data_IF_677460670346
#
_entry.id   IF_677460670346
#
_cell.length_a   1.000
_cell.length_b   1.000
_cell.length_c   1.000
_cell.angle_alpha   90.00
_cell.angle_beta   90.00
_cell.angle_gamma   90.00
#
_symmetry.space_group_name_H-M   'P 1'
#
loop_
_entity.id
_entity.type
_entity.pdbx_description
1 polymer ?
#
# COMPACT_ATOMS: atom_id res chain seq x y z
N UNK A 1 9.53 -10.81 -15.25
CA UNK A 1 10.01 -9.82 -14.10
C UNK A 1 9.13 -9.67 -13.36
N UNK A 2 8.90 -9.35 -12.42
CA UNK A 2 7.28 -9.35 -11.81
C UNK A 2 6.33 -8.17 -11.73
N UNK A 3 7.44 -7.07 -12.19
CA UNK A 3 6.31 -5.97 -12.27
C UNK A 3 7.26 -5.03 -13.75
N UNK A 4 6.28 -5.63 -14.76
CA UNK A 4 6.71 -5.34 -16.21
C UNK A 4 5.42 -3.94 -16.18
N UNK A 5 5.61 -2.99 -17.25
CA UNK A 5 4.74 -1.35 -17.10
C UNK A 5 3.57 -1.87 -17.05
N UNK A 6 2.93 -2.74 -17.69
CA UNK A 6 1.66 -3.19 -18.24
C UNK A 6 1.22 -3.75 -16.77
N UNK A 7 1.90 -4.66 -15.78
CA UNK A 7 1.58 -5.15 -14.52
C UNK A 7 1.45 -3.89 -13.87
N UNK A 8 2.42 -2.94 -13.24
CA UNK A 8 2.21 -1.44 -12.71
C UNK A 8 1.04 -0.33 -13.08
N UNK A 9 0.67 -0.10 -14.56
CA UNK A 9 -0.37 0.40 -14.97
C UNK A 9 -1.85 -0.58 -14.19
N UNK A 10 -1.60 -1.69 -14.53
CA UNK A 10 -3.12 -2.76 -13.52
C UNK A 10 -2.92 -2.42 -12.34
N UNK A 11 -2.01 -2.53 -11.98
CA UNK A 11 -1.98 -2.13 -10.36
C UNK A 11 -2.46 -0.68 -9.74
N UNK A 12 -2.09 0.45 -10.30
CA UNK A 12 -2.19 1.74 -10.45
C UNK A 12 -3.77 2.06 -10.80
N UNK A 13 -4.57 1.01 -11.47
CA UNK A 13 -5.83 1.32 -11.83
C UNK A 13 -6.64 0.30 -10.69
N UNK A 14 -5.85 -0.51 -10.86
CA UNK A 14 -7.14 -1.37 -9.45
C UNK A 14 -7.26 -0.40 -8.24
N UNK A 15 -6.19 0.51 -7.78
CA UNK A 15 -5.53 0.89 -6.76
C UNK A 15 -6.80 2.17 -6.96
N UNK A 16 -6.69 3.03 -8.17
CA UNK A 16 -7.74 4.05 -8.68
C UNK A 16 -9.24 3.67 -8.36
N UNK A 17 -9.72 2.73 -9.08
CA UNK A 17 -11.27 2.15 -9.68
C UNK A 17 -11.71 1.21 -8.87
N UNK A 18 -10.77 0.38 -8.14
CA UNK A 18 -10.94 -1.10 -7.39
C UNK A 18 -10.77 -2.33 -8.24
N UNK A 19 -10.76 -3.16 -7.77
CA UNK A 19 -11.03 -4.86 -8.38
C UNK A 19 -11.69 -5.22 -8.68
N UNK A 20 -11.98 -6.11 -10.07
CA UNK A 20 -13.17 -7.27 -10.08
C UNK A 20 -12.48 -8.03 -9.50
N UNK A 21 -13.14 -8.93 -8.57
CA UNK A 21 -12.76 -10.15 -7.82
C UNK A 21 -12.64 -11.66 -9.34
N UNK A 22 -13.43 -11.54 -9.99
CA UNK A 22 -12.90 -12.55 -10.99
C UNK A 22 -11.83 -12.49 -11.89
N UNK A 23 -10.89 -11.53 -12.42
CA UNK A 23 -10.23 -11.06 -12.43
C UNK A 23 -8.39 -11.63 -11.14
N UNK A 24 -9.10 -12.18 -10.30
CA UNK A 24 -7.93 -12.10 -8.82
C UNK A 24 -7.19 -13.71 -9.29
N UNK A 25 -5.70 -13.55 -8.87
CA UNK A 25 -5.46 -14.60 -9.19
C UNK A 25 -5.78 -15.59 -8.32
N UNK A 26 -6.01 -17.42 -8.12
CA UNK A 26 -6.72 -17.93 -6.72
C UNK A 26 -5.91 -17.70 -5.56
N UNK A 27 -4.90 -17.73 -5.57
CA UNK A 27 -4.64 -17.10 -3.83
C UNK A 27 -3.73 -15.86 -4.24
N UNK A 28 -4.17 -15.04 -3.46
CA UNK A 28 -3.73 -13.63 -2.49
C UNK A 28 -3.55 -13.51 -1.73
N UNK A 29 -2.36 -12.59 -0.74
CA UNK A 29 -1.94 -12.47 0.50
C UNK A 29 -2.42 -11.35 1.13
N UNK A 30 -3.16 -11.32 2.33
CA UNK A 30 -3.65 -10.52 2.90
C UNK A 30 -3.30 -10.43 4.06
N UNK A 31 -3.33 -9.08 4.81
CA UNK A 31 -3.29 -8.21 6.08
C UNK A 31 -3.92 -7.59 6.36
N UNK A 32 -4.54 -8.59 7.66
CA UNK A 32 -5.68 -7.51 8.53
C UNK A 32 -4.95 -6.86 9.65
N UNK A 33 -5.68 -5.28 9.33
CA UNK A 33 -6.08 -4.21 9.83
C UNK A 33 -6.86 -4.05 11.06
N UNK A 34 -6.63 -3.17 12.22
CA UNK A 34 -7.31 -2.18 12.72
C UNK A 34 -6.49 -0.71 12.76
N UNK A 35 -7.62 0.30 12.24
CA UNK A 35 -6.97 1.54 12.04
C UNK A 35 -7.55 2.46 12.72
N UNK A 36 -6.83 3.79 13.29
CA UNK A 36 -6.84 4.51 14.15
C UNK A 36 -8.26 6.06 13.56
N UNK A 37 -8.75 5.48 12.27
CA UNK A 37 -9.38 6.13 11.37
C UNK A 37 -10.77 5.30 10.65
N UNK A 38 -11.66 6.06 10.41
CA UNK A 38 -12.29 5.04 9.59
C UNK A 38 -11.82 4.75 8.14
N UNK A 39 -12.37 3.53 7.96
CA UNK A 39 -11.30 2.58 6.86
C UNK A 39 -11.37 3.30 5.12
N UNK A 40 -12.17 4.07 5.31
CA UNK A 40 -12.48 5.27 3.93
C UNK A 40 -10.89 6.15 4.15
N UNK A 41 -11.10 6.98 5.06
CA UNK A 41 -10.33 7.73 5.49
C UNK A 41 -8.88 7.28 5.04
N UNK A 42 -8.46 6.19 6.20
CA UNK A 42 -7.35 5.34 5.93
C UNK A 42 -7.03 4.92 4.05
N UNK A 43 -8.40 5.00 3.46
CA UNK A 43 -8.03 3.92 2.19
C UNK A 43 -7.37 5.02 1.42
N UNK A 44 -7.88 6.71 1.72
CA UNK A 44 -7.54 7.58 0.93
C UNK A 44 -5.78 7.93 1.02
N UNK A 45 -5.40 7.91 2.52
CA UNK A 45 -4.00 7.87 2.74
C UNK A 45 -3.12 7.03 2.40
N UNK A 46 -3.44 5.84 2.41
CA UNK A 46 -2.68 4.63 1.31
C UNK A 46 -2.76 4.81 0.12
N UNK A 47 -4.06 5.29 -1.05
CA UNK A 47 -4.22 5.93 -1.95
C UNK A 47 -3.26 7.16 -2.43
N UNK A 48 -3.01 7.92 -1.54
CA UNK A 48 -2.55 9.14 -1.63
C UNK A 48 -0.89 8.85 -1.95
N UNK A 49 -0.56 8.12 -1.42
CA UNK A 49 1.24 7.67 -1.22
C UNK A 49 1.36 6.68 -2.20
N UNK A 50 0.43 5.79 -2.45
CA UNK A 50 0.65 4.66 -3.19
C UNK A 50 0.28 5.10 -5.06
N UNK A 51 -0.01 5.47 -5.43
CA UNK A 51 -0.26 5.93 -6.42
C UNK A 51 0.88 6.56 -6.98
N UNK A 52 0.95 8.17 -6.62
CA UNK A 52 2.34 8.58 -7.45
C UNK A 52 3.51 7.40 -6.60
N UNK A 53 3.46 7.06 -6.33
CA UNK A 53 5.08 6.10 -5.98
C UNK A 53 4.54 5.10 -7.38
N UNK A 54 3.86 4.85 -8.00
CA UNK A 54 3.73 3.52 -8.63
C UNK A 54 3.85 4.31 -10.40
N UNK A 55 3.03 5.90 -10.23
CA UNK A 55 3.40 6.65 -11.32
C UNK A 55 4.94 7.21 -11.62
N UNK A 56 5.91 6.95 -10.03
CA UNK A 56 7.62 7.19 -10.26
C UNK A 56 7.87 5.69 -11.30
N UNK A 57 7.33 4.69 -10.97
CA UNK A 57 7.57 3.67 -11.25
C UNK A 57 7.65 3.63 -12.74
N UNK A 58 6.59 4.08 -13.63
CA UNK A 58 6.18 4.26 -14.85
C UNK A 58 6.75 5.38 -15.74
N UNK A 59 6.87 6.34 -14.93
CA UNK A 59 7.75 7.61 -15.07
C UNK A 59 9.09 8.15 -15.09
N UNK A 60 9.52 7.83 -14.28
CA UNK A 60 10.86 7.75 -13.74
C UNK A 60 12.25 6.88 -14.00
N UNK A 61 13.29 7.46 -14.66
CA UNK A 61 14.19 6.58 -14.37
C UNK A 61 15.06 6.45 -12.79
N UNK A 62 15.09 4.68 -12.40
CA UNK A 62 15.85 4.59 -11.22
C UNK A 62 17.20 4.51 -11.35
N UNK A 63 18.18 5.14 -11.61
CA UNK A 63 19.12 5.73 -12.17
C UNK A 63 20.39 5.94 -10.81
N UNK A 64 19.94 5.89 -9.59
CA UNK A 64 21.31 6.24 -8.50
C UNK A 64 20.90 8.09 -7.94
N UNK A 65 19.68 8.24 -8.62
CA UNK A 65 19.45 10.38 -8.54
C UNK A 65 17.90 9.94 -7.45
N UNK A 66 17.88 10.94 -6.90
CA UNK A 66 17.24 11.19 -5.83
C UNK A 66 15.53 11.50 -6.86
N UNK A 67 14.33 10.76 -6.58
CA UNK A 67 13.11 10.47 -7.30
C UNK A 67 12.70 11.87 -7.03
N UNK A 68 11.72 12.73 -7.85
CA UNK A 68 10.57 13.43 -7.34
C UNK A 68 9.53 13.12 -6.43
N UNK A 69 9.63 14.27 -5.33
CA UNK A 69 8.65 13.88 -3.90
C UNK A 69 7.52 14.45 -4.51
N UNK A 70 7.26 15.56 -5.20
CA UNK A 70 6.44 16.52 -5.22
C UNK A 70 4.98 16.35 -5.46
N UNK A 71 4.80 14.62 -5.50
CA UNK A 71 3.47 14.24 -6.07
C UNK A 71 3.19 13.25 -4.37
N UNK A 72 4.24 13.05 -3.50
CA UNK A 72 4.49 12.15 -2.63
C UNK A 72 3.74 13.10 -1.58
N UNK A 73 2.51 13.18 -0.73
CA UNK A 73 1.87 14.18 0.26
C UNK A 73 2.89 14.11 1.37
N UNK A 74 2.85 15.39 2.46
CA UNK A 74 4.18 16.27 2.56
C UNK A 74 3.95 15.10 3.95
N UNK A 75 3.21 14.82 4.68
CA UNK A 75 2.83 14.01 5.77
C UNK A 75 3.76 12.83 5.76
N UNK A 76 3.68 12.05 4.59
CA UNK A 76 4.57 10.77 4.28
C UNK A 76 5.97 10.77 4.38
N UNK A 77 6.19 12.12 3.68
CA UNK A 77 8.13 12.61 3.45
C UNK A 77 8.30 13.11 5.22
N UNK A 78 7.51 13.62 5.64
CA UNK A 78 8.05 14.25 6.93
C UNK A 78 8.16 13.06 7.95
N UNK A 79 7.14 12.22 8.04
CA UNK A 79 7.02 10.89 8.58
C UNK A 79 8.34 10.08 8.93
N UNK A 80 8.76 10.18 7.50
CA UNK A 80 10.28 9.50 7.40
C UNK A 80 11.48 9.88 7.94
N UNK A 81 12.62 8.56 7.91
CA UNK A 81 14.10 9.38 8.53
C UNK A 81 14.63 10.62 7.50
N UNK A 82 14.79 11.52 8.25
CA UNK A 82 15.57 12.86 7.59
C UNK A 82 14.56 13.57 7.27
N UNK A 83 13.38 13.94 7.38
CA UNK A 83 11.58 13.93 6.83
C UNK A 83 11.85 15.47 7.47
N UNK A 84 11.39 16.58 6.90
CA UNK A 84 11.47 17.76 7.68
C UNK A 84 9.73 18.32 7.24
N UNK A 85 9.40 19.31 8.34
CA UNK A 85 7.94 19.75 8.00
C UNK A 85 7.37 19.10 9.65
N UNK A 86 5.77 19.40 9.48
CA UNK A 86 5.09 19.09 10.37
C UNK A 86 4.58 17.20 9.49
N UNK A 87 4.60 16.67 11.24
CA UNK A 87 4.15 15.37 11.29
C UNK A 87 2.73 15.06 11.87
N UNK A 88 1.57 14.98 10.99
CA UNK A 88 0.39 14.85 11.78
C UNK A 88 0.27 13.55 13.00
N UNK A 89 -0.39 13.82 13.71
CA UNK A 89 -0.51 12.87 15.01
C UNK A 89 -0.73 11.60 14.50
N UNK A 90 -1.56 11.37 13.41
CA UNK A 90 -1.88 9.58 13.12
C UNK A 90 -0.56 9.12 12.31
N UNK A 91 0.55 10.11 12.03
CA UNK A 91 1.73 9.65 10.77
C UNK A 91 2.61 9.50 12.13
N UNK A 92 2.60 10.23 13.21
CA UNK A 92 3.68 10.53 14.16
C UNK A 92 3.88 9.07 15.14
N UNK A 93 2.33 8.76 15.63
CA UNK A 93 2.00 7.70 16.54
C UNK A 93 2.22 6.27 15.05
N UNK A 94 1.63 6.25 13.91
CA UNK A 94 2.28 5.44 12.94
C UNK A 94 3.65 5.00 12.75
N UNK A 95 4.72 5.90 12.97
CA UNK A 95 5.95 5.80 12.78
C UNK A 95 6.40 4.79 14.26
N UNK A 96 6.12 5.52 15.40
CA UNK A 96 6.28 4.92 16.64
C UNK A 96 6.02 3.34 16.37
N UNK A 97 4.49 3.13 16.12
CA UNK A 97 3.84 1.78 15.82
C UNK A 97 4.52 0.80 15.28
N UNK A 98 4.62 1.23 13.81
CA UNK A 98 6.09 0.93 12.91
C UNK A 98 7.26 0.14 13.74
N UNK A 99 8.08 0.80 14.02
CA UNK A 99 9.47 1.00 14.95
C UNK A 99 8.89 -0.21 15.96
N UNK A 100 8.29 -0.10 16.93
CA UNK A 100 7.73 -1.20 17.79
C UNK A 100 7.16 -1.67 17.17
N UNK A 101 6.66 -2.91 15.95
CA UNK A 101 6.47 -4.12 15.50
C UNK A 101 7.41 -4.77 14.82
N UNK A 102 7.97 -4.13 14.12
CA UNK A 102 8.88 -4.27 13.05
C UNK A 102 10.48 -4.34 13.76
N UNK A 103 10.62 -3.89 14.44
CA UNK A 103 12.15 -3.78 15.13
C UNK A 103 12.84 -2.64 14.24
N UNK A 104 12.46 -1.97 13.36
CA UNK A 104 13.55 -1.02 12.44
C UNK A 104 12.72 0.01 12.92
N UNK A 105 13.96 1.17 12.15
CA UNK A 105 13.85 2.22 12.08
C UNK A 105 12.92 3.00 10.63
N UNK A 106 12.67 4.32 11.29
CA UNK A 106 12.05 5.00 9.96
C UNK A 106 12.08 4.58 8.72
N UNK A 107 11.76 4.62 7.62
CA UNK A 107 12.04 4.61 5.99
C UNK A 107 12.40 5.87 5.94
N UNK A 108 13.79 5.70 5.36
CA UNK A 108 14.20 7.32 4.09
C UNK A 108 12.88 7.42 2.84
N UNK A 109 12.39 8.35 2.55
CA UNK A 109 11.33 8.66 1.53
C UNK A 109 12.07 7.85 0.61
N UNK A 110 13.45 8.33 -0.08
CA UNK A 110 14.14 7.77 -1.39
C UNK A 110 14.67 6.33 -1.17
N UNK A 111 14.78 5.87 -0.27
CA UNK A 111 14.78 4.24 0.06
C UNK A 111 13.64 3.57 -0.10
N UNK A 112 12.15 4.26 0.31
CA UNK A 112 11.00 3.59 -0.12
C UNK A 112 10.67 3.61 -1.05
N UNK A 113 10.80 4.82 -1.79
CA UNK A 113 10.30 4.89 -3.67
C UNK A 113 11.36 3.82 -3.92
N UNK A 114 12.73 4.10 -3.94
CA UNK A 114 13.44 2.76 -4.59
C UNK A 114 12.60 1.56 -4.13
N UNK A 115 12.23 1.29 -3.71
CA UNK A 115 11.16 -0.48 -3.39
C UNK A 115 10.40 -0.33 -4.66
N UNK A 116 9.64 0.50 -5.35
CA UNK A 116 9.02 0.23 -6.34
C UNK A 116 9.94 0.85 -7.95
N UNK A 117 11.07 0.61 -7.22
CA UNK A 117 11.90 0.34 -9.30
C UNK A 117 11.69 -1.01 -10.23
N UNK A 118 10.90 -0.73 -10.77
CA UNK A 118 10.36 -1.77 -11.65
C UNK A 118 11.50 -3.04 -12.56
N UNK A 119 12.79 -2.72 -12.19
CA UNK A 119 14.05 -3.42 -12.83
C UNK A 119 14.37 -4.07 -11.44
N UNK A 120 13.88 -3.90 -10.49
CA UNK A 120 14.67 -4.68 -8.86
C UNK A 120 13.37 -5.27 -8.93
N UNK A 121 14.16 -6.21 -7.91
CA UNK A 121 13.06 -7.44 -7.44
C UNK A 121 12.67 -7.40 -5.60
N UNK A 122 12.78 -5.91 -5.62
CA UNK A 122 12.38 -5.53 -3.62
C UNK A 122 11.50 -5.43 -3.30
N UNK A 123 10.26 -5.09 -4.34
CA UNK A 123 8.79 -5.54 -3.48
C UNK A 123 8.62 -6.34 -4.39
N UNK A 124 8.15 -7.38 -3.16
CA UNK A 124 7.37 -8.67 -2.95
C UNK A 124 6.17 -8.94 -3.57
N UNK A 125 5.59 -7.80 -3.68
CA UNK A 125 4.06 -7.84 -3.68
C UNK A 125 3.56 -6.96 -4.72
N UNK A 126 2.08 -7.25 -5.48
CA UNK A 126 1.54 -5.53 -6.28
C UNK A 126 -0.44 -5.69 -5.60
N UNK A 127 -0.09 -4.24 -5.49
CA UNK A 127 -1.75 -3.65 -4.66
C UNK A 127 -2.69 -4.77 -5.34
N UNK A 128 -3.64 -5.13 -4.82
CA UNK A 128 -5.03 -5.68 -5.17
C UNK A 128 -5.92 -5.14 -4.91
N UNK A 129 -6.39 -4.88 -3.73
CA UNK A 129 -7.72 -4.46 -2.54
C UNK A 129 -7.77 -3.85 -1.21
N UNK A 130 -8.48 -3.18 -1.11
CA UNK A 130 -8.98 -2.61 0.41
C UNK A 130 -10.34 -3.23 0.61
N UNK A 131 -10.33 -3.86 1.38
CA UNK A 131 -12.00 -4.54 2.07
C UNK A 131 -12.19 -4.32 3.60
N UNK A 132 -13.23 -3.68 3.38
CA UNK A 132 -13.97 -3.07 4.67
C UNK A 132 -14.30 -4.56 5.58
N UNK A 133 -13.74 -4.91 6.95
CA UNK A 133 -14.76 -5.57 7.95
C UNK A 133 -14.81 -5.02 8.97
N UNK A 134 -15.28 -3.84 8.96
CA UNK A 134 -15.51 -2.93 10.03
C UNK A 134 -15.07 -1.48 9.94
N UNK A 135 -15.83 -0.62 10.87
CA UNK A 135 -15.49 0.56 10.96
C UNK A 135 -14.21 1.22 10.88
N UNK A 136 -13.68 0.30 11.68
CA UNK A 136 -12.02 0.66 12.12
C UNK A 136 -11.26 -0.97 11.88
N UNK A 137 -12.02 -1.83 10.89
CA UNK A 137 -11.04 -2.79 10.52
C UNK A 137 -11.12 -3.66 9.01
N UNK A 138 -9.87 -3.35 8.45
CA UNK A 138 -9.93 -3.83 7.00
C UNK A 138 -8.85 -4.83 6.97
N UNK A 139 -8.74 -4.93 5.53
CA UNK A 139 -7.67 -6.11 4.89
C UNK A 139 -7.39 -5.50 4.02
N UNK A 140 -5.98 -5.47 3.57
CA UNK A 140 -5.29 -5.12 2.65
C UNK A 140 -5.21 -6.38 1.73
N UNK A 141 -5.36 -6.25 0.49
CA UNK A 141 -4.95 -7.85 -0.50
C UNK A 141 -4.59 -7.15 -1.13
N UNK A 142 -3.06 -8.02 -0.81
CA UNK A 142 -1.73 -8.02 -2.62
C UNK A 142 -1.85 -9.37 -3.06
N UNK A 143 -1.08 -9.50 -4.77
CA UNK A 143 -0.74 -10.42 -5.06
C UNK A 143 0.91 -10.67 -4.70
N UNK A 144 1.08 -11.65 -4.61
CA UNK A 144 2.25 -12.26 -4.15
C UNK A 144 2.87 -13.09 -4.74
N UNK A 145 2.51 -12.93 -5.90
CA UNK A 145 2.51 -14.89 -7.03
C UNK A 145 2.67 -15.88 -6.46
N UNK A 146 1.62 -16.19 -5.19
CA UNK A 146 1.64 -17.50 -4.56
C UNK A 146 2.67 -17.49 -2.87
N UNK A 147 3.21 -16.72 -3.30
CA UNK A 147 4.91 -16.97 -2.13
C UNK A 147 4.30 -16.46 -0.65
N UNK A 148 3.97 -17.11 0.32
CA UNK A 148 3.45 -16.73 1.84
C UNK A 148 4.87 -15.97 2.55
N UNK A 149 6.24 -15.74 1.97
CA UNK A 149 7.39 -15.09 2.53
C UNK A 149 7.71 -14.20 1.94
N UNK A 150 7.76 -13.08 1.74
CA UNK A 150 8.17 -11.67 0.78
C UNK A 150 8.54 -10.70 2.06
N UNK A 151 9.31 -9.31 1.08
CA UNK A 151 9.68 -8.37 1.17
C UNK A 151 8.22 -7.58 1.97
N UNK A 152 7.66 -6.93 2.43
CA UNK A 152 6.92 -6.16 2.97
C UNK A 152 6.78 -5.19 3.73
N UNK A 153 8.08 -5.13 4.39
CA UNK A 153 8.21 -3.92 5.29
C UNK A 153 8.13 -2.86 4.71
N UNK A 154 8.24 -2.31 3.76
CA UNK A 154 7.58 -0.84 3.13
C UNK A 154 5.94 -0.49 2.50
N UNK A 155 5.33 -2.00 2.64
CA UNK A 155 3.83 -1.97 2.87
C UNK A 155 3.33 -2.11 4.37
N UNK A 156 4.06 -2.45 4.81
CA UNK A 156 4.08 -2.08 6.71
C UNK A 156 3.88 -0.88 7.21
N UNK A 157 5.19 -0.35 6.65
CA UNK A 157 5.48 1.38 6.83
C UNK A 157 4.29 2.31 6.73
N UNK A 158 3.82 1.98 4.76
CA UNK A 158 2.64 2.54 4.31
C UNK A 158 1.32 2.48 5.25
N UNK A 159 1.01 1.45 5.76
CA UNK A 159 -0.25 0.62 6.40
C UNK A 159 -0.08 2.01 7.57
N UNK A 160 1.22 1.93 8.16
CA UNK A 160 1.12 2.23 9.99
C UNK A 160 1.07 3.28 9.94
N UNK A 161 2.00 4.37 9.12
CA UNK A 161 2.11 6.25 8.29
C UNK A 161 0.79 6.68 8.06
N UNK A 162 0.36 5.68 7.93
CA UNK A 162 -1.31 5.65 7.40
C UNK A 162 -2.52 5.55 8.06
N UNK A 163 -2.26 5.41 9.16
CA UNK A 163 -3.16 5.23 10.51
C UNK A 163 -3.38 4.02 10.92
N UNK A 164 -2.67 2.73 10.54
CA UNK A 164 -2.90 1.46 11.07
C UNK A 164 -2.58 1.70 12.57
N UNK A 165 -3.36 0.77 13.05
CA UNK A 165 -2.51 0.69 15.11
C UNK A 165 -2.35 -0.41 14.83
N UNK A 166 -2.55 -1.48 14.14
CA UNK A 166 -2.17 -3.24 14.16
C UNK A 166 -2.15 -3.56 12.67
N UNK A 167 -1.30 -4.46 12.34
CA UNK A 167 -1.02 -4.96 11.19
C UNK A 167 -0.62 -6.30 10.97
N UNK A 168 -1.47 -7.31 10.83
CA UNK A 168 -1.16 -8.97 10.91
C UNK A 168 -1.08 -9.35 9.82
N UNK A 169 -0.35 -10.74 9.64
CA UNK A 169 -0.17 -10.87 8.31
C UNK A 169 1.25 -10.85 7.98
N UNK A 170 1.94 -11.57 6.65
CA UNK A 170 1.09 -11.86 5.72
C UNK A 170 0.51 -13.23 5.89
N UNK A 171 -0.99 -13.57 4.90
CA UNK A 171 -1.41 -14.70 4.95
C UNK A 171 -1.70 -14.91 4.15
N UNK A 172 -1.33 -16.34 3.24
CA UNK A 172 -1.74 -16.63 2.07
C UNK A 172 -3.48 -17.26 2.31
N UNK A 173 -4.48 -16.61 0.97
CA UNK A 173 -5.75 -16.84 1.30
C UNK A 173 -6.57 -16.97 -0.11
N UNK A 174 -7.74 -18.02 -0.09
CA UNK A 174 -8.60 -18.08 -1.48
C UNK A 174 -8.65 -16.64 -1.96
N UNK A 175 -8.75 -16.38 -3.32
CA UNK A 175 -9.45 -15.08 -3.94
C UNK A 175 -10.75 -14.91 -3.24
N UNK A 176 -10.97 -15.91 -3.32
CA UNK A 176 -12.56 -16.60 -3.22
C UNK A 176 -13.55 -15.85 -1.66
N UNK A 177 -12.45 -15.81 -1.04
CA UNK A 177 -12.48 -14.92 0.18
C UNK A 177 -12.62 -12.91 -0.26
N UNK A 178 -12.25 -12.59 -1.03
CA UNK A 178 -12.63 -11.12 -1.81
C UNK A 178 -13.41 -10.63 -2.09
N UNK A 179 -14.81 -10.41 -0.76
CA UNK A 179 -16.29 -10.24 -1.31
C UNK A 179 -16.17 -8.61 -1.34
N UNK A 180 -15.87 -8.29 -3.08
CA UNK A 180 -15.98 -6.98 -2.83
C UNK A 180 -17.30 -6.56 -3.24
N UNK A 181 -17.85 -5.40 -2.59
CA UNK A 181 -19.36 -5.13 -2.48
C UNK A 181 -19.38 -4.73 -4.35
N UNK A 182 -20.73 -5.16 -5.09
CA UNK A 182 -21.00 -5.18 -6.05
C UNK A 182 -21.42 -3.48 -6.21
N UNK A 183 -21.15 -2.34 -6.99
CA UNK A 183 -21.63 -1.29 -6.75
C UNK A 183 -22.83 -1.41 -7.31
N UNK A 184 -24.05 -1.14 -6.53
CA UNK A 184 -25.40 -0.39 -6.53
C UNK A 184 -25.49 0.22 -7.84
N UNK A 185 -25.59 0.09 -8.97
CA UNK A 185 -26.04 1.12 -9.68
C UNK A 185 -27.24 1.72 -9.37
N UNK A 186 -27.58 3.28 -9.04
CA UNK A 186 -28.96 3.13 -8.21
C UNK A 186 -29.86 2.96 -9.96
N UNK A 187 -29.92 2.08 -9.19
CA UNK A 187 -31.31 1.96 -10.77
C UNK A 187 -32.30 3.37 -11.28
N UNK A 188 -32.61 3.59 -12.81
CA UNK A 188 -33.34 4.34 -12.70
C UNK A 188 -34.64 3.99 -12.72
N UNK A 189 -35.26 5.45 -12.23
CA UNK A 189 -36.98 5.95 -12.40
C UNK A 189 -36.99 6.60 -12.93
#
# INVERSE_FOLDING_TARGET
MMHESEDIEQERSRLSHGSASEDAPPVLCAFDLRTSCPVDEFGLRVRSVLDPALHLALSQPFEGEDLPVGGIPDWFVAAGRGGTGPVPDFAARGRERYTAAVGQGPWDVQEWLYQFDPESEFRGWAWWHLTRSGDRRARIWVDSWGESFFACDELRWLAYVSGAEDVSGPALVKSAALVIPEHISPGGA
#
